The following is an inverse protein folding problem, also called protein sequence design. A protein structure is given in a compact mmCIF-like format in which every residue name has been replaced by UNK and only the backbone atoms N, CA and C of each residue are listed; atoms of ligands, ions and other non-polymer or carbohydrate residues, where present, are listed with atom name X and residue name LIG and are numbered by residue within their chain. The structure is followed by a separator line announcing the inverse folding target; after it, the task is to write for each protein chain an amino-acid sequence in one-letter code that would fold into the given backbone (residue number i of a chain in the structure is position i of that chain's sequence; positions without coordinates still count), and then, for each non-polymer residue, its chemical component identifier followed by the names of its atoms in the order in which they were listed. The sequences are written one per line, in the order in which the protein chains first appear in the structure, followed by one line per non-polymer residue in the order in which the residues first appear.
data_IF_966502332928
#
_entry.id   IF_966502332928
#
_cell.length_a   1.000
_cell.length_b   1.000
_cell.length_c   1.000
_cell.angle_alpha   90.00
_cell.angle_beta   90.00
_cell.angle_gamma   90.00
#
_symmetry.space_group_name_H-M   'P 1'
#
loop_
_entity.id
_entity.type
_entity.pdbx_description
1 polymer ?
#
# COMPACT_ATOMS: atom_id res chain seq x y z
N UNK A 1 -6.64 24.02 2.56
CA UNK A 1 -7.08 23.77 1.14
C UNK A 1 -8.28 22.88 0.77
N UNK A 2 -8.52 21.64 1.43
CA UNK A 2 -9.61 21.23 1.29
C UNK A 2 -10.92 21.88 1.28
N UNK A 3 -11.22 23.03 1.99
CA UNK A 3 -12.05 23.79 1.84
C UNK A 3 -12.24 24.49 0.39
N UNK A 4 -11.43 24.45 -0.78
CA UNK A 4 -11.32 24.59 -2.00
C UNK A 4 -12.48 23.80 -2.68
N UNK A 5 -12.95 22.70 -2.36
CA UNK A 5 -13.44 21.73 -2.85
C UNK A 5 -13.06 21.25 -4.22
N UNK A 6 -11.51 21.44 -4.19
CA UNK A 6 -10.82 20.53 -5.22
C UNK A 6 -9.88 19.87 -4.80
N UNK A 7 -9.80 18.61 -5.14
CA UNK A 7 -8.68 17.22 -4.93
C UNK A 7 -7.38 17.81 -4.90
N UNK A 8 -6.51 17.61 -3.55
CA UNK A 8 -5.04 17.71 -3.56
C UNK A 8 -4.11 17.35 -4.64
N UNK A 9 -4.15 16.43 -5.14
CA UNK A 9 -3.48 16.33 -6.61
C UNK A 9 -3.59 17.31 -7.13
N UNK A 10 -4.78 17.90 -7.67
CA UNK A 10 -5.36 18.84 -8.65
C UNK A 10 -4.79 20.33 -8.32
N UNK A 11 -5.03 20.33 -7.02
CA UNK A 11 -4.07 21.72 -6.34
C UNK A 11 -2.90 21.57 -6.75
N UNK A 12 -2.46 20.36 -6.31
CA UNK A 12 -0.71 20.54 -6.68
C UNK A 12 -0.12 20.51 -7.71
N UNK A 13 -0.73 20.33 -8.65
CA UNK A 13 -0.35 20.14 -10.19
C UNK A 13 -0.83 21.62 -10.58
N UNK A 14 -1.72 22.04 -10.32
CA UNK A 14 -1.94 23.72 -10.26
C UNK A 14 -0.92 25.03 -10.15
N UNK A 15 -0.46 24.02 -8.56
CA UNK A 15 0.82 25.51 -7.82
C UNK A 15 1.73 25.72 -8.68
N UNK A 16 2.40 25.44 -9.24
CA UNK A 16 3.46 25.94 -10.26
C UNK A 16 2.88 27.20 -11.11
N UNK A 17 1.89 26.97 -11.86
CA UNK A 17 1.04 27.83 -12.49
C UNK A 17 0.33 29.10 -11.69
N UNK A 18 -0.05 28.85 -10.45
CA UNK A 18 -0.35 29.64 -9.41
C UNK A 18 0.18 30.41 -8.84
N UNK A 19 1.40 30.09 -8.82
CA UNK A 19 2.88 30.43 -8.37
C UNK A 19 3.38 31.84 -9.38
N UNK A 20 3.36 31.10 -10.84
CA UNK A 20 3.43 31.93 -11.66
C UNK A 20 3.52 33.37 -12.37
N UNK A 21 1.58 32.96 -11.71
CA UNK A 21 0.70 34.18 -12.03
C UNK A 21 0.85 35.08 -10.78
N UNK A 22 0.74 34.80 -10.00
CA UNK A 22 1.51 35.57 -8.31
C UNK A 22 2.65 36.52 -8.94
N UNK A 23 3.40 35.84 -9.05
CA UNK A 23 4.92 36.81 -9.46
C UNK A 23 4.39 37.82 -10.25
N UNK A 24 3.66 37.21 -11.69
CA UNK A 24 3.15 38.45 -12.66
C UNK A 24 2.75 39.43 -12.52
N UNK A 25 1.59 38.66 -11.60
CA UNK A 25 1.04 40.08 -11.02
C UNK A 25 1.73 41.02 -9.64
N UNK A 26 2.19 40.38 -9.07
CA UNK A 26 3.27 41.30 -8.17
C UNK A 26 4.28 42.26 -9.06
N UNK A 27 5.19 41.62 -10.17
CA UNK A 27 5.62 42.15 -11.10
C UNK A 27 5.37 43.67 -11.53
N UNK A 28 4.05 43.21 -12.01
CA UNK A 28 3.11 44.28 -12.89
C UNK A 28 2.69 45.44 -11.60
N UNK A 29 2.95 45.38 -10.79
CA UNK A 29 2.29 46.28 -9.19
C UNK A 29 3.35 46.67 -9.08
N UNK A 30 4.53 46.14 -9.11
CA UNK A 30 5.98 46.91 -8.53
C UNK A 30 6.34 47.76 -9.50
N UNK A 31 6.36 47.58 -11.41
CA UNK A 31 6.86 48.09 -12.11
C UNK A 31 5.03 49.59 -12.42
N UNK A 32 4.50 49.90 -11.66
CA UNK A 32 3.41 50.56 -11.29
C UNK A 32 2.53 50.52 -12.81
N UNK A 33 2.60 49.61 -13.30
CA UNK A 33 1.44 49.05 -14.89
C UNK A 33 0.11 48.67 -13.52
N UNK A 34 -0.98 49.47 -13.82
CA UNK A 34 -2.14 48.91 -13.21
C UNK A 34 -3.07 48.31 -14.23
N UNK A 35 -3.02 46.92 -14.00
CA UNK A 35 -3.64 46.31 -14.88
C UNK A 35 -5.17 46.73 -15.02
N UNK A 36 -5.70 47.51 -16.56
CA UNK A 36 -6.45 47.81 -16.42
C UNK A 36 -7.87 47.12 -17.30
N UNK A 37 -7.35 45.64 -16.90
CA UNK A 37 -7.93 44.61 -17.65
C UNK A 37 -8.59 43.81 -16.19
N UNK A 38 -7.80 43.75 -15.13
CA UNK A 38 -7.85 43.03 -13.96
C UNK A 38 -8.83 42.83 -13.64
N UNK A 39 -9.52 44.28 -13.29
CA UNK A 39 -10.66 44.65 -12.65
C UNK A 39 -11.68 44.37 -13.40
N UNK A 40 -11.79 43.82 -14.38
CA UNK A 40 -12.58 43.41 -15.54
C UNK A 40 -13.45 42.58 -15.44
N UNK A 41 -11.97 41.62 -15.23
CA UNK A 41 -12.40 39.79 -14.76
C UNK A 41 -13.06 39.96 -13.42
N UNK A 42 -13.55 40.96 -12.76
CA UNK A 42 -13.73 40.81 -11.32
C UNK A 42 -15.28 40.82 -11.93
N UNK A 43 -15.70 41.60 -12.57
CA UNK A 43 -17.15 41.68 -12.81
C UNK A 43 -17.66 40.97 -14.38
N UNK A 44 -17.38 40.28 -15.11
CA UNK A 44 -17.79 39.60 -16.04
C UNK A 44 -17.70 38.05 -15.57
N UNK A 45 -19.03 37.68 -15.70
CA UNK A 45 -19.39 35.95 -15.27
C UNK A 45 -18.75 35.18 -16.19
N UNK A 46 -17.32 34.76 -16.22
CA UNK A 46 -16.46 33.91 -17.24
C UNK A 46 -15.73 32.96 -16.07
N UNK A 47 -17.31 32.18 -15.26
CA UNK A 47 -16.68 31.09 -14.37
C UNK A 47 -15.40 29.84 -14.63
N UNK A 48 -14.59 30.52 -15.72
CA UNK A 48 -13.76 29.46 -15.97
C UNK A 48 -12.99 28.60 -14.38
N UNK A 49 -12.92 27.69 -14.85
CA UNK A 49 -12.36 26.81 -13.55
C UNK A 49 -10.82 27.07 -13.82
N UNK A 50 -10.39 27.74 -12.77
CA UNK A 50 -8.80 27.68 -12.84
C UNK A 50 -8.06 26.63 -12.72
N UNK A 51 -8.49 25.48 -12.47
CA UNK A 51 -8.00 24.31 -12.36
C UNK A 51 -8.03 23.77 -13.68
N UNK A 52 -8.95 23.57 -14.60
CA UNK A 52 -8.99 23.48 -15.96
C UNK A 52 -8.15 22.55 -16.15
N UNK A 53 -7.33 22.63 -16.70
CA UNK A 53 -5.85 22.80 -17.37
C UNK A 53 -5.35 21.57 -16.61
N UNK A 54 -5.79 20.93 -15.00
CA UNK A 54 -5.43 20.18 -13.80
C UNK A 54 -6.12 19.04 -13.88
N UNK A 55 -7.51 19.17 -14.13
CA UNK A 55 -8.54 18.23 -13.53
C UNK A 55 -8.12 17.01 -14.42
N UNK A 56 -7.28 16.50 -15.38
CA UNK A 56 -6.98 15.34 -15.88
C UNK A 56 -6.06 14.57 -15.12
N UNK A 57 -5.05 15.47 -13.90
CA UNK A 57 -4.27 15.36 -13.46
C UNK A 57 -4.18 13.92 -12.57
N UNK A 58 -3.19 12.77 -12.22
CA UNK A 58 -3.76 11.13 -12.17
C UNK A 58 -3.97 11.47 -10.61
N UNK A 59 -4.99 10.71 -9.98
CA UNK A 59 -5.22 10.95 -8.53
C UNK A 59 -4.34 10.33 -8.08
N UNK A 60 -3.81 10.58 -6.69
CA UNK A 60 -3.20 9.86 -6.03
C UNK A 60 -3.58 8.16 -5.26
N UNK A 61 -2.67 7.31 -5.45
CA UNK A 61 -3.25 6.53 -4.54
C UNK A 61 -3.50 7.01 -2.51
N UNK A 62 -3.83 5.91 -1.90
CA UNK A 62 -4.31 5.94 -0.74
C UNK A 62 -2.77 6.03 0.21
N UNK A 63 -1.87 5.16 -0.42
CA UNK A 63 -0.25 5.41 -0.26
C UNK A 63 0.06 6.75 -0.32
N UNK A 64 0.13 7.59 -1.41
CA UNK A 64 0.76 8.60 -1.84
C UNK A 64 0.29 10.14 -0.98
N UNK A 65 -1.24 10.09 -1.02
CA UNK A 65 -1.78 10.90 -0.19
C UNK A 65 -1.49 10.62 1.40
N UNK A 66 -1.41 9.24 2.18
CA UNK A 66 -0.82 9.18 3.33
C UNK A 66 0.62 9.58 3.51
N UNK A 67 1.66 9.32 2.66
CA UNK A 67 2.55 9.81 2.88
C UNK A 67 2.57 11.81 2.64
N UNK A 68 2.24 12.10 1.74
CA UNK A 68 2.01 13.63 1.40
C UNK A 68 1.84 13.96 3.02
N UNK A 69 0.86 13.43 4.09
CA UNK A 69 0.43 13.70 4.75
C UNK A 69 1.37 13.80 6.12
N UNK A 70 1.82 12.53 5.77
CA UNK A 70 2.73 12.24 7.30
C UNK A 70 4.02 13.94 7.06
N UNK A 71 4.19 13.91 5.52
CA UNK A 71 5.75 14.46 5.43
C UNK A 71 5.36 15.98 5.73
N UNK A 72 3.75 16.32 5.37
CA UNK A 72 3.69 17.95 6.04
C UNK A 72 3.33 18.01 7.19
N UNK A 73 2.58 16.99 7.79
CA UNK A 73 1.77 17.31 9.57
C UNK A 73 2.88 16.21 10.43
N UNK A 74 3.20 15.28 10.22
CA UNK A 74 4.08 14.25 10.98
C UNK A 74 2.76 13.12 11.31
N UNK A 75 1.96 12.68 10.61
CA UNK A 75 0.80 11.58 11.13
C UNK A 75 0.08 12.08 9.58
N UNK A 76 -0.56 10.68 10.24
CA UNK A 76 -1.79 9.85 9.05
C UNK A 76 -3.49 10.69 9.64
N UNK A 77 -3.63 11.25 8.73
CA UNK A 77 -5.13 11.86 9.66
C UNK A 77 -6.07 11.07 8.27
N UNK A 78 -6.54 10.88 6.94
CA UNK A 78 -7.14 10.37 6.19
C UNK A 78 -7.15 8.90 5.90
N UNK A 79 -6.30 8.09 6.64
CA UNK A 79 -6.63 6.87 6.73
C UNK A 79 -5.69 6.21 7.52
N UNK A 80 -5.10 4.68 7.55
CA UNK A 80 -3.89 4.31 7.87
C UNK A 80 -3.57 3.50 7.01
N UNK A 81 -1.82 3.04 6.69
CA UNK A 81 -1.21 2.91 5.36
C UNK A 81 -1.69 1.56 5.21
N UNK A 82 -1.75 0.27 6.60
CA UNK A 82 -2.23 -0.87 6.51
C UNK A 82 -3.76 -1.32 5.86
N UNK A 83 -4.60 0.36 5.64
CA UNK A 83 -6.05 0.02 4.51
C UNK A 83 -5.52 -0.67 3.37
N UNK A 84 -5.02 -0.33 2.53
CA UNK A 84 -4.10 0.05 1.22
C UNK A 84 -3.86 -2.32 1.05
N UNK A 85 -3.59 -2.73 2.21
CA UNK A 85 -3.27 -3.97 2.21
C UNK A 85 -4.10 -5.34 2.91
N UNK A 86 -5.37 -4.26 3.46
CA UNK A 86 -5.90 -5.14 4.63
C UNK A 86 -6.69 -6.27 3.91
N UNK A 87 -7.21 -6.65 3.24
CA UNK A 87 -7.63 -8.00 2.54
C UNK A 87 -6.57 -8.71 2.90
N UNK A 88 -5.56 -8.81 2.47
CA UNK A 88 -4.77 -9.60 2.41
C UNK A 88 -3.98 -9.83 3.87
N UNK A 89 -3.87 -8.44 4.76
CA UNK A 89 -3.15 -9.07 5.76
C UNK A 89 -4.27 -10.05 6.30
N UNK A 90 -5.65 -9.85 6.36
CA UNK A 90 -6.41 -10.82 7.37
C UNK A 90 -6.48 -12.37 7.05
N UNK A 91 -5.89 -12.44 5.65
CA UNK A 91 -5.59 -13.89 5.37
C UNK A 91 -4.41 -14.90 6.46
N UNK A 92 -3.52 -13.89 7.01
CA UNK A 92 -2.28 -14.23 7.34
C UNK A 92 -2.87 -13.56 9.35
N UNK A 93 -3.36 -12.67 9.74
CA UNK A 93 -3.39 -12.25 10.72
C UNK A 93 -5.20 -11.71 10.91
N UNK A 94 -5.91 -12.79 11.07
CA UNK A 94 -7.34 -12.13 10.99
C UNK A 94 -8.03 -11.38 11.53
N UNK A 95 -7.21 -11.54 13.41
CA UNK A 95 -7.72 -10.46 14.06
C UNK A 95 -6.98 -8.96 14.11
N UNK A 96 -7.51 -7.99 14.52
CA UNK A 96 -7.56 -6.89 15.17
C UNK A 96 -6.66 -6.64 15.68
N UNK A 97 -5.80 -5.56 16.71
CA UNK A 97 -4.59 -5.67 17.18
C UNK A 97 -5.93 -5.52 18.83
N UNK A 98 -7.40 -4.48 18.70
CA UNK A 98 -8.36 -4.57 19.53
C UNK A 98 -8.95 -5.93 19.95
N UNK A 99 -8.99 -6.61 18.79
CA UNK A 99 -9.64 -7.92 19.27
C UNK A 99 -9.11 -8.85 19.67
N UNK A 100 -7.69 -8.37 20.00
CA UNK A 100 -6.43 -9.39 20.36
C UNK A 100 -6.36 -9.82 22.12
N UNK A 101 -6.76 -10.90 22.37
CA UNK A 101 -6.42 -11.11 23.82
C UNK A 101 -5.31 -11.72 24.24
N UNK A 102 -5.01 -12.66 25.38
CA UNK A 102 -4.03 -12.85 26.07
C UNK A 102 -4.19 -14.32 25.96
N UNK A 103 -4.22 -15.17 24.95
CA UNK A 103 -4.63 -16.26 24.84
C UNK A 103 -3.51 -17.31 24.11
N UNK A 104 -2.32 -17.00 24.44
CA UNK A 104 -1.64 -17.90 23.87
C UNK A 104 -0.86 -17.17 22.43
N UNK A 105 -0.47 -18.12 21.66
CA UNK A 105 0.17 -17.53 20.15
C UNK A 105 -0.76 -17.15 19.30
N UNK A 106 -0.28 -15.77 18.74
CA UNK A 106 -1.10 -15.45 17.45
C UNK A 106 -0.13 -14.77 16.96
N UNK A 107 -0.77 -14.06 15.39
CA UNK A 107 0.34 -13.48 14.24
C UNK A 107 -0.76 -12.31 14.57
N UNK A 108 -0.13 -11.10 15.06
CA UNK A 108 -0.33 -9.73 14.49
C UNK A 108 0.01 -9.00 13.41
N UNK A 109 -0.42 -8.32 12.85
CA UNK A 109 -0.16 -7.15 11.52
C UNK A 109 -0.42 -5.87 11.98
N UNK A 110 0.94 -5.01 11.89
CA UNK A 110 0.73 -3.76 12.10
C UNK A 110 1.96 -3.20 11.23
N UNK A 111 1.96 -1.78 11.33
CA UNK A 111 2.82 -0.43 10.95
C UNK A 111 3.72 -0.26 11.80
N UNK A 112 5.14 -0.16 11.60
CA UNK A 112 6.01 -0.08 12.93
C UNK A 112 6.24 1.34 12.66
N UNK A 113 5.57 1.96 14.21
CA UNK A 113 5.10 3.30 14.16
C UNK A 113 6.76 3.95 15.32
N UNK A 114 7.30 3.07 16.07
CA UNK A 114 8.65 3.40 16.32
C UNK A 114 9.24 2.31 16.83
N UNK A 115 10.46 1.91 17.12
CA UNK A 115 11.44 0.92 17.49
C UNK A 115 12.37 1.95 18.23
N UNK A 116 12.02 1.07 19.80
CA UNK A 116 13.19 1.16 20.74
C UNK A 116 14.41 0.58 20.75
N UNK A 117 15.48 0.30 20.65
CA UNK A 117 16.93 -0.48 20.36
C UNK A 117 17.38 -0.73 22.41
N UNK A 118 17.10 -1.92 22.88
CA UNK A 118 17.62 -1.68 24.17
C UNK A 118 19.10 -2.50 24.25
N UNK A 119 20.34 -2.37 24.53
CA UNK A 119 21.29 -3.58 24.71
C UNK A 119 21.29 -3.82 26.37
N UNK A 120 21.03 -5.39 25.90
CA UNK A 120 21.14 -6.29 27.58
C UNK A 120 22.55 -6.99 27.65
N UNK A 121 22.44 -7.86 29.27
CA UNK A 121 23.71 -8.22 29.18
C UNK A 121 23.71 -9.79 28.25
N UNK A 122 22.38 -10.04 27.45
CA UNK A 122 22.16 -11.17 26.56
C UNK A 122 22.16 -10.61 25.18
N UNK A 123 22.38 -9.78 25.17
CA UNK A 123 22.18 -8.89 23.28
C UNK A 123 21.61 -7.65 23.46
N UNK A 124 21.69 -7.14 22.37
CA UNK A 124 20.73 -6.37 21.87
C UNK A 124 19.40 -6.46 21.82
N UNK A 125 18.17 -5.96 22.17
CA UNK A 125 16.76 -6.42 21.56
C UNK A 125 16.47 -4.64 21.42
N UNK A 126 14.96 -4.87 20.73
CA UNK A 126 13.86 -3.94 20.74
C UNK A 126 13.08 -4.14 21.46
N UNK A 127 11.97 -2.80 21.33
CA UNK A 127 10.69 -2.79 21.87
C UNK A 127 9.98 -1.99 20.58
N UNK A 128 9.42 -2.68 19.77
CA UNK A 128 8.41 -2.33 18.72
C UNK A 128 6.86 -1.64 19.08
N UNK A 129 6.56 -0.05 18.82
CA UNK A 129 5.11 0.28 18.54
C UNK A 129 4.54 0.00 17.34
N UNK A 130 3.46 -0.97 17.45
CA UNK A 130 2.32 -1.83 16.33
C UNK A 130 1.72 -0.41 16.23
N UNK A 131 0.98 -0.50 15.21
CA UNK A 131 -0.60 0.36 15.26
C UNK A 131 -1.15 -0.37 13.49
N UNK A 132 -2.38 -0.89 13.52
CA UNK A 132 -3.09 -1.08 12.81
C UNK A 132 -4.51 -0.67 12.30
N UNK A 133 -4.05 0.65 12.80
CA UNK A 133 -5.37 1.67 12.29
C UNK A 133 -7.06 1.44 13.65
N UNK A 134 -6.87 0.01 14.42
CA UNK A 134 -7.50 -0.04 15.08
C UNK A 134 -7.16 -0.02 16.79
N UNK A 135 -5.36 -0.06 16.80
CA UNK A 135 -5.33 0.29 18.22
C UNK A 135 -3.75 -0.14 18.26
N UNK A 136 -2.77 0.31 19.19
CA UNK A 136 -1.25 -0.34 19.15
C UNK A 136 -1.13 -1.29 20.12
N UNK A 137 0.05 -1.56 19.95
CA UNK A 137 0.29 -2.79 20.73
C UNK A 137 2.22 -2.68 20.49
N UNK A 138 2.96 -2.89 22.13
CA UNK A 138 4.25 -2.90 22.04
C UNK A 138 4.38 -4.30 21.51
N UNK A 139 4.94 -4.85 20.84
CA UNK A 139 6.28 -5.93 20.75
C UNK A 139 7.32 -6.12 20.58
N UNK A 140 7.89 -6.73 21.76
CA UNK A 140 9.22 -7.10 22.68
C UNK A 140 10.17 -8.76 21.48
N UNK A 141 11.12 -7.91 20.59
CA UNK A 141 12.11 -8.50 19.93
C UNK A 141 13.77 -8.84 20.80
N UNK A 142 13.40 -10.24 20.95
CA UNK A 142 15.06 -10.74 21.82
C UNK A 142 16.03 -10.80 20.54
N UNK A 143 17.21 -10.93 21.89
CA UNK A 143 18.23 -11.05 20.53
C UNK A 143 18.34 -11.67 19.32
N UNK A 144 18.17 -12.62 19.81
CA UNK A 144 17.54 -13.89 18.32
C UNK A 144 17.24 -13.64 16.85
N UNK A 145 15.95 -13.23 17.57
CA UNK A 145 14.76 -12.69 16.45
C UNK A 145 15.21 -11.00 15.61
N UNK A 146 15.83 -10.56 16.86
CA UNK A 146 16.33 -9.39 16.32
C UNK A 146 17.42 -9.10 15.14
N UNK A 147 18.18 -10.04 15.13
CA UNK A 147 19.64 -10.22 14.70
C UNK A 147 19.54 -11.08 13.23
N UNK A 148 18.26 -11.96 13.55
CA UNK A 148 17.72 -12.73 12.56
C UNK A 148 16.82 -11.68 11.20
N UNK A 149 16.10 -10.98 11.76
CA UNK A 149 15.29 -10.00 10.95
C UNK A 149 15.26 -8.87 10.95
N UNK A 150 16.61 -8.05 11.27
CA UNK A 150 16.98 -6.83 11.81
C UNK A 150 16.27 -5.69 10.36
N UNK A 151 16.84 -6.58 9.31
CA UNK A 151 16.46 -5.86 8.06
C UNK A 151 14.54 -5.60 7.74
N UNK A 152 14.04 -6.21 8.41
CA UNK A 152 12.51 -5.81 8.33
C UNK A 152 12.16 -5.31 10.06
N UNK A 153 12.98 -4.85 10.57
CA UNK A 153 12.52 -4.04 12.00
C UNK A 153 13.40 -2.56 11.55
N UNK A 154 12.21 -1.75 10.45
CA UNK A 154 12.58 -0.60 10.32
C UNK A 154 11.17 0.35 10.79
N UNK A 155 11.45 1.88 10.93
CA UNK A 155 10.38 2.40 11.10
C UNK A 155 9.40 2.49 9.55
N UNK A 156 8.03 2.62 9.76
CA UNK A 156 7.77 2.53 8.65
C UNK A 156 7.13 1.55 7.91
N UNK A 157 7.72 0.15 8.35
CA UNK A 157 7.23 -0.83 7.55
C UNK A 157 6.16 -1.63 7.96
N UNK A 158 5.14 -2.64 7.02
CA UNK A 158 3.85 -2.94 7.64
C UNK A 158 4.74 -4.64 7.77
N UNK A 159 4.27 -5.16 8.85
CA UNK A 159 5.22 -6.61 9.09
C UNK A 159 4.08 -7.12 10.11
N UNK A 160 4.62 -8.57 9.81
CA UNK A 160 3.12 -9.73 10.54
C UNK A 160 4.26 -9.91 11.61
N UNK A 161 3.91 -9.95 12.85
CA UNK A 161 4.31 -10.66 14.20
C UNK A 161 3.91 -11.57 14.65
N UNK A 162 4.83 -13.05 14.58
CA UNK A 162 4.26 -14.07 15.36
C UNK A 162 4.37 -14.20 16.78
N UNK A 163 3.73 -14.48 17.67
CA UNK A 163 4.27 -14.26 18.71
C UNK A 163 3.27 -14.91 19.83
N UNK A 164 3.98 -14.69 20.96
CA UNK A 164 2.85 -14.78 22.49
C UNK A 164 2.52 -13.53 23.22
N UNK A 165 1.39 -13.23 22.88
CA UNK A 165 0.80 -11.93 23.56
C UNK A 165 0.52 -12.50 24.67
N UNK A 166 0.71 -11.44 25.52
CA UNK A 166 0.72 -11.14 26.90
C UNK A 166 0.50 -9.82 27.59
N UNK A 167 -0.02 -9.60 28.74
CA UNK A 167 0.24 -8.14 29.27
C UNK A 167 1.59 -7.31 29.84
N UNK A 168 1.27 -6.39 29.25
CA UNK A 168 2.63 -5.55 29.52
C UNK A 168 2.46 -5.91 31.34
N UNK A 169 3.86 -5.86 31.38
CA UNK A 169 4.05 -5.16 33.68
C UNK A 169 4.07 -3.94 33.91
N UNK A 170 4.36 -3.17 32.92
CA UNK A 170 4.81 -1.93 33.35
C UNK A 170 3.03 -1.11 33.28
N UNK A 171 2.22 -1.44 32.15
CA UNK A 171 1.07 -0.33 31.85
C UNK A 171 -0.08 -1.34 31.61
N UNK A 172 -0.30 -2.42 32.32
CA UNK A 172 -0.75 -3.32 31.96
C UNK A 172 -2.10 -3.48 31.02
N UNK A 173 -1.70 -2.96 29.26
CA UNK A 173 -1.57 -2.93 28.21
C UNK A 173 -1.74 -4.81 27.51
N UNK A 174 -2.47 -4.73 26.52
CA UNK A 174 -1.82 -5.99 25.43
C UNK A 174 -0.31 -5.84 24.81
N UNK A 175 0.47 -6.81 25.10
CA UNK A 175 1.86 -6.68 24.39
C UNK A 175 1.76 -8.26 23.89
N UNK A 176 2.88 -8.35 22.97
CA UNK A 176 3.55 -9.53 22.34
C UNK A 176 5.22 -9.85 22.98
N UNK A 177 5.53 -11.10 23.15
CA UNK A 177 6.35 -11.38 22.79
C UNK A 177 7.05 -12.22 21.37
N UNK A 178 7.87 -11.20 20.52
CA UNK A 178 7.71 -11.76 19.01
C UNK A 178 8.31 -13.06 18.97
N UNK A 179 8.51 -14.24 18.21
CA UNK A 179 9.15 -15.20 17.71
C UNK A 179 9.25 -15.52 16.35
N UNK A 180 8.84 -14.46 15.51
CA UNK A 180 9.16 -14.68 14.36
C UNK A 180 8.57 -12.66 13.44
N UNK A 181 9.29 -12.33 12.78
CA UNK A 181 8.82 -11.34 11.89
C UNK A 181 8.70 -11.63 10.59
N UNK A 182 7.64 -11.04 9.70
CA UNK A 182 7.69 -11.65 8.08
C UNK A 182 7.27 -10.15 7.62
N UNK A 183 7.94 -9.98 6.31
CA UNK A 183 6.43 -9.39 5.76
C UNK A 183 5.40 -9.79 5.11
N UNK A 184 4.53 -8.73 4.17
CA UNK A 184 3.89 -9.21 3.69
C UNK A 184 3.97 -10.03 2.18
N UNK A 185 4.91 -9.88 1.49
CA UNK A 185 5.39 -10.72 0.58
C UNK A 185 6.33 -12.15 0.94
N UNK A 186 7.16 -12.07 2.11
CA UNK A 186 7.43 -13.37 2.64
C UNK A 186 6.30 -14.40 3.37
N UNK A 187 5.00 -13.96 3.68
CA UNK A 187 3.72 -14.40 4.32
C UNK A 187 2.68 -15.02 2.73
N UNK A 188 3.36 -14.12 1.93
CA UNK A 188 2.41 -14.84 0.41
C UNK A 188 3.74 -15.75 0.13
N UNK A 189 4.56 -15.62 0.22
CA UNK A 189 5.61 -16.46 -0.69
C UNK A 189 5.60 -18.16 0.06
N UNK A 190 5.34 -18.20 1.40
CA UNK A 190 4.77 -19.49 2.17
C UNK A 190 4.11 -19.82 2.46
N UNK A 191 2.64 -19.37 2.12
CA UNK A 191 1.52 -20.08 2.00
C UNK A 191 0.37 -19.97 0.86
N UNK A 192 1.15 -19.54 -0.63
CA UNK A 192 0.71 -19.23 -1.72
C UNK A 192 0.21 -20.22 -2.74
N UNK A 193 -0.64 -20.77 -3.03
CA UNK A 193 -0.75 -22.15 -3.80
C UNK A 193 -0.70 -22.30 -4.96
N UNK A 194 -1.09 -20.63 -5.65
CA UNK A 194 -0.99 -20.54 -6.78
C UNK A 194 -1.71 -19.25 -7.65
N UNK A 195 -1.30 -18.68 -8.39
CA UNK A 195 -1.74 -17.24 -9.10
C UNK A 195 -2.90 -17.66 -10.25
N UNK A 196 -4.13 -17.34 -9.87
CA UNK A 196 -5.50 -17.48 -10.41
C UNK A 196 -5.83 -15.97 -11.60
N UNK A 197 -6.24 -16.72 -12.47
CA UNK A 197 -6.07 -15.89 -13.60
C UNK A 197 -7.24 -16.00 -14.33
N UNK A 198 -8.56 -15.53 -14.36
CA UNK A 198 -10.07 -15.51 -15.23
C UNK A 198 -10.21 -14.34 -15.78
N UNK A 199 -9.68 -15.72 -17.43
CA UNK A 199 -10.40 -14.85 -18.58
C UNK A 199 -10.83 -14.88 -19.24
N UNK A 200 -12.07 -14.14 -19.94
CA UNK A 200 -13.03 -14.32 -20.65
C UNK A 200 -12.39 -14.49 -22.09
N UNK A 201 -13.28 -15.31 -22.49
CA UNK A 201 -13.28 -16.02 -24.09
C UNK A 201 -13.09 -14.93 -25.22
N UNK A 202 -13.64 -13.85 -24.91
CA UNK A 202 -13.40 -12.70 -26.11
C UNK A 202 -12.00 -11.95 -25.80
N UNK A 203 -11.79 -12.21 -24.70
CA UNK A 203 -10.32 -11.28 -24.74
C UNK A 203 -9.11 -11.93 -25.19
N UNK A 204 -9.33 -13.60 -25.22
CA UNK A 204 -8.20 -14.38 -25.68
C UNK A 204 -7.80 -14.62 -27.07
N UNK A 205 -6.81 -13.48 -27.49
CA UNK A 205 -6.18 -13.55 -28.81
C UNK A 205 -4.72 -13.45 -28.59
N UNK A 206 -4.23 -13.38 -30.46
CA UNK A 206 -2.89 -13.51 -30.26
C UNK A 206 -1.83 -12.22 -29.20
N UNK A 207 -2.33 -11.31 -29.12
CA UNK A 207 -2.62 -9.61 -28.58
C UNK A 207 -2.02 -10.12 -27.58
N UNK A 208 -3.22 -10.90 -26.63
CA UNK A 208 -3.57 -11.44 -25.61
C UNK A 208 -2.42 -12.25 -24.82
N UNK A 209 -2.17 -13.09 -25.72
CA UNK A 209 -1.38 -14.04 -25.08
C UNK A 209 0.59 -13.89 -24.88
N UNK A 210 0.65 -12.73 -26.15
CA UNK A 210 2.07 -12.25 -26.02
C UNK A 210 2.04 -10.64 -25.26
N UNK A 211 1.02 -10.21 -24.58
CA UNK A 211 1.14 -9.72 -23.38
C UNK A 211 1.13 -10.27 -22.21
N UNK A 212 0.38 -11.47 -21.83
CA UNK A 212 0.35 -12.21 -21.05
C UNK A 212 1.62 -12.97 -21.21
N UNK A 213 2.53 -13.53 -22.02
CA UNK A 213 3.47 -14.40 -21.97
C UNK A 213 5.01 -13.19 -21.76
N UNK A 214 4.59 -11.64 -21.63
CA UNK A 214 5.56 -10.99 -21.65
C UNK A 214 5.44 -10.69 -20.32
N UNK A 215 4.26 -10.35 -19.28
CA UNK A 215 4.27 -10.03 -18.19
C UNK A 215 4.55 -11.26 -17.29
N UNK A 216 4.16 -12.47 -17.57
CA UNK A 216 4.53 -13.48 -16.93
C UNK A 216 6.29 -13.68 -16.54
N UNK A 217 6.85 -13.15 -17.99
CA UNK A 217 8.41 -13.84 -17.91
C UNK A 217 9.07 -12.72 -16.86
N UNK A 218 8.71 -12.07 -16.36
CA UNK A 218 9.23 -10.63 -15.65
C UNK A 218 9.33 -11.10 -14.27
N UNK A 219 8.40 -12.12 -13.73
CA UNK A 219 8.67 -13.13 -12.43
C UNK A 219 8.87 -14.36 -12.51
N UNK A 220 8.96 -15.08 -13.94
CA UNK A 220 9.35 -16.76 -13.98
C UNK A 220 10.86 -16.67 -12.87
N UNK A 221 10.59 -17.86 -12.85
CA UNK A 221 11.61 -18.65 -11.63
C UNK A 221 11.37 -18.84 -10.41
N UNK A 222 10.22 -18.68 -10.15
CA UNK A 222 9.81 -18.70 -8.63
C UNK A 222 8.77 -20.47 -8.49
N UNK A 223 8.55 -20.80 -7.64
CA UNK A 223 8.06 -22.10 -7.07
C UNK A 223 5.66 -21.41 -7.26
N UNK A 224 5.40 -20.67 -7.62
CA UNK A 224 4.29 -20.60 -7.44
C UNK A 224 3.54 -20.39 -9.11
N UNK A 225 2.79 -21.55 -9.05
CA UNK A 225 1.81 -22.31 -10.61
C UNK A 225 1.17 -21.01 -10.88
N UNK A 226 1.03 -21.28 -12.25
CA UNK A 226 0.24 -20.43 -12.53
C UNK A 226 -1.25 -20.81 -12.98
N UNK A 227 -2.42 -20.45 -13.00
CA UNK A 227 -3.31 -21.52 -13.23
C UNK A 227 -4.72 -20.25 -13.83
N UNK A 228 -4.81 -20.67 -15.16
CA UNK A 228 -6.13 -19.43 -15.69
C UNK A 228 -7.12 -20.40 -15.83
N UNK A 229 -8.18 -19.84 -15.62
CA UNK A 229 -9.35 -19.87 -16.12
C UNK A 229 -10.11 -19.13 -16.82
N UNK A 230 -10.07 -20.18 -18.12
CA UNK A 230 -11.08 -19.62 -19.23
C UNK A 230 -12.61 -19.83 -19.17
N UNK A 231 -13.57 -18.61 -19.35
CA UNK A 231 -14.55 -18.57 -18.94
C UNK A 231 -15.65 -18.06 -20.24
N UNK A 232 -16.52 -19.32 -20.81
CA UNK A 232 -17.18 -19.50 -21.55
C UNK A 232 -18.40 -19.40 -21.57
N UNK A 233 -19.63 -19.04 -22.19
CA UNK A 233 -21.10 -18.66 -22.20
C UNK A 233 -21.59 -20.04 -21.69
N UNK A 234 -21.00 -21.15 -21.44
CA UNK A 234 -21.93 -22.73 -21.46
C UNK A 234 -20.66 -23.00 -20.11
N UNK A 235 -19.60 -22.28 -19.26
CA UNK A 235 -18.71 -22.66 -18.61
C UNK A 235 -17.15 -21.96 -18.54
N UNK A 236 -16.66 -22.50 -17.45
CA UNK A 236 -15.26 -22.32 -17.51
C UNK A 236 -14.56 -23.45 -17.21
N UNK A 237 -13.12 -23.58 -18.05
CA UNK A 237 -11.81 -24.55 -17.65
C UNK A 237 -10.82 -23.85 -17.15
N UNK A 238 -10.34 -24.91 -15.92
CA UNK A 238 -8.87 -24.24 -15.26
C UNK A 238 -8.12 -24.85 -16.35
N UNK A 239 -7.03 -24.04 -16.53
CA UNK A 239 -5.95 -24.50 -17.35
C UNK A 239 -4.43 -24.51 -16.34
N UNK A 240 -4.10 -25.44 -15.73
CA UNK A 240 -2.14 -24.99 -15.23
C UNK A 240 -1.64 -24.79 -16.68
N UNK A 241 -0.65 -23.90 -16.55
CA UNK A 241 0.26 -23.46 -17.08
C UNK A 241 1.95 -24.16 -16.90
N UNK A 242 2.17 -24.74 -18.25
CA UNK A 242 3.42 -25.33 -17.76
C UNK A 242 4.57 -24.96 -16.64
N UNK A 243 5.53 -26.19 -15.83
CA UNK A 243 6.23 -25.61 -15.39
C UNK A 243 7.52 -24.18 -15.67
N UNK A 244 7.76 -24.24 -16.51
CA UNK A 244 8.14 -23.27 -17.07
C UNK A 244 7.57 -21.58 -16.93
N UNK A 245 6.44 -21.78 -17.08
CA UNK A 245 5.09 -20.02 -16.04
C UNK A 245 5.25 -20.15 -15.10
N UNK A 246 6.10 -20.73 -13.77
CA UNK A 246 6.31 -20.65 -12.35
C UNK A 246 6.88 -19.07 -12.03
N UNK A 247 6.11 -18.48 -11.14
CA UNK A 247 6.20 -17.16 -10.97
C UNK A 247 6.67 -16.99 -9.59
N UNK A 248 7.59 -16.09 -9.10
CA UNK A 248 7.88 -15.38 -7.58
C UNK A 248 6.26 -14.36 -7.37
N UNK A 249 5.57 -14.57 -6.43
CA UNK A 249 4.63 -14.23 -5.89
C UNK A 249 4.94 -12.89 -5.43
N UNK A 250 5.35 -11.61 -6.13
CA UNK A 250 5.82 -10.21 -5.89
C UNK A 250 4.66 -9.36 -6.12
N UNK A 251 4.71 -8.31 -5.65
CA UNK A 251 3.25 -7.34 -5.79
C UNK A 251 3.29 -6.73 -7.87
N UNK A 252 4.30 -6.80 -8.45
CA UNK A 252 4.89 -5.82 -9.48
C UNK A 252 4.30 -6.90 -10.38
N UNK A 253 4.00 -7.98 -9.97
CA UNK A 253 3.44 -8.85 -11.19
C UNK A 253 2.24 -9.26 -11.03
N UNK A 254 1.63 -9.05 -10.00
CA UNK A 254 -0.01 -9.16 -9.58
C UNK A 254 -0.48 -7.34 -10.02
N UNK A 255 0.26 -6.21 -9.80
CA UNK A 255 -0.03 -5.19 -10.44
C UNK A 255 -0.47 -4.90 -11.87
N UNK A 256 1.00 -4.99 -12.65
CA UNK A 256 1.09 -5.19 -14.21
C UNK A 256 0.16 -6.34 -14.56
N UNK A 257 -0.45 -7.35 -14.32
CA UNK A 257 -1.51 -8.55 -14.66
C UNK A 257 -2.88 -7.68 -14.32
N UNK A 258 -3.20 -7.12 -13.51
CA UNK A 258 -4.33 -6.45 -12.87
C UNK A 258 -4.73 -5.31 -14.38
N UNK A 259 -3.81 -4.38 -14.77
CA UNK A 259 -3.65 -3.16 -15.75
C UNK A 259 -3.72 -3.97 -16.97
N UNK A 260 -2.87 -5.29 -17.36
CA UNK A 260 -3.42 -6.26 -18.21
C UNK A 260 -4.40 -7.03 -18.62
N UNK A 261 -5.19 -7.27 -17.53
CA UNK A 261 -6.22 -8.46 -17.66
C UNK A 261 -7.53 -8.09 -16.81
N UNK A 262 -7.53 -7.09 -15.84
CA UNK A 262 -8.90 -6.11 -15.14
C UNK A 262 -8.36 -6.71 -13.68
N UNK A 263 -8.58 -5.70 -12.00
CA UNK A 263 -8.25 -5.80 -11.45
C UNK A 263 -9.07 -7.54 -10.56
N UNK A 264 -10.52 -7.77 -10.64
CA UNK A 264 -11.25 -8.74 -10.78
C UNK A 264 -10.66 -9.69 -11.17
N UNK A 265 -9.68 -10.08 -12.40
CA UNK A 265 -9.73 -11.02 -13.21
C UNK A 265 -8.10 -12.14 -12.29
N UNK A 266 -7.60 -11.28 -11.46
CA UNK A 266 -6.15 -11.76 -10.97
C UNK A 266 -6.32 -11.89 -9.34
N UNK A 267 -6.12 -13.03 -8.94
CA UNK A 267 -6.02 -13.23 -7.64
C UNK A 267 -4.49 -14.44 -7.08
N UNK A 268 -4.08 -14.00 -5.80
CA UNK A 268 -3.39 -15.23 -5.18
C UNK A 268 -4.71 -16.01 -4.46
N UNK A 269 -4.16 -17.13 -4.42
CA UNK A 269 -5.01 -18.06 -4.01
C UNK A 269 -3.63 -18.68 -3.35
N UNK A 270 -4.36 -19.02 -1.58
CA UNK A 270 -3.82 -19.48 -0.20
C UNK A 270 -3.93 -20.72 0.21
N UNK A 271 -2.98 -21.89 0.61
CA UNK A 271 -3.38 -22.81 0.72
C UNK A 271 -4.27 -22.32 2.32
N UNK A 272 -5.19 -22.93 2.80
CA UNK A 272 -6.22 -23.28 3.81
C UNK A 272 -5.81 -23.88 5.00
#
# INVERSE_FOLDING_TARGET
MDELGVERWTLLAALDDAIRAAEQVASNTAAGMQDLFGEVIASGETTEDPYQEHRGARAWSLIELLNAEKESLGSFLSGHPIEACEQEVRKFAPRRIRECQTNGQAVVAGLIMDIRTIKTQRGPMAVLTLDDGSGQMEATVYNDVFNEYRELLQKDQIVLLEGRLQVDDFNGGLAMRTKAVRSLEQAREARVSQLKLRVPSYRVDETFNTLLADTLRTAVGGQCPVVMEYVQAKGSVAVRLGGAWQVHPNDALLDELRIAVGNDAVDWVYEG
#
